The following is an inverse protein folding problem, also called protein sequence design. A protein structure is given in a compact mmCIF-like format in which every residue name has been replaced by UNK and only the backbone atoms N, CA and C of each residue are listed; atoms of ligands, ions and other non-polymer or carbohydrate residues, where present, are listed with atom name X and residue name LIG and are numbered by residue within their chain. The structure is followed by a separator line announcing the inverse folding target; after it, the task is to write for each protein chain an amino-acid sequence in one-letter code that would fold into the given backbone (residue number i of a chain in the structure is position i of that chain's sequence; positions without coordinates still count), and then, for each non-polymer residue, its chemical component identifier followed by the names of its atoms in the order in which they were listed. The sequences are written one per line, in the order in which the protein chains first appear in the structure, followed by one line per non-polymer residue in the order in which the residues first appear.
data_IF_433221693451
#
_entry.id   IF_433221693451
#
_cell.length_a   1.000
_cell.length_b   1.000
_cell.length_c   1.000
_cell.angle_alpha   90.00
_cell.angle_beta   90.00
_cell.angle_gamma   90.00
#
_symmetry.space_group_name_H-M   'P 1'
#
loop_
_entity.id
_entity.type
_entity.pdbx_description
1 polymer ?
#
# COMPACT_ATOMS: atom_id res chain seq x y z
N UNK A 1 9.27 4.24 20.19
CA UNK A 1 9.42 4.51 19.99
C UNK A 1 7.40 4.47 20.68
N UNK A 2 7.13 5.75 20.24
CA UNK A 2 6.04 5.76 21.65
C UNK A 2 4.44 5.38 20.90
N UNK A 3 4.18 4.78 21.54
CA UNK A 3 2.77 4.18 21.29
C UNK A 3 1.95 4.72 21.98
N UNK A 4 1.16 5.75 22.02
CA UNK A 4 0.34 6.40 22.79
C UNK A 4 -1.08 5.61 22.64
N UNK A 5 -1.58 5.09 22.92
CA UNK A 5 -2.89 4.92 22.32
C UNK A 5 -4.05 5.39 22.85
N UNK A 6 -4.91 6.27 22.88
CA UNK A 6 -5.99 6.87 23.38
C UNK A 6 -6.71 6.21 22.45
N UNK A 7 -7.53 5.60 23.08
CA UNK A 7 -8.84 5.08 22.32
C UNK A 7 -10.20 5.64 22.38
N UNK A 8 -9.68 6.54 23.20
CA UNK A 8 -11.26 7.38 23.78
C UNK A 8 -12.46 6.97 22.54
N UNK A 9 -12.34 7.42 21.73
CA UNK A 9 -13.81 7.24 20.14
C UNK A 9 -12.86 6.55 19.51
N UNK A 10 -12.06 5.47 19.13
CA UNK A 10 -11.61 4.81 17.73
C UNK A 10 -11.36 5.54 17.06
N UNK A 11 -11.19 6.87 17.35
CA UNK A 11 -10.67 7.74 16.06
C UNK A 11 -9.51 8.18 15.95
N UNK A 12 -8.48 7.74 17.34
CA UNK A 12 -7.68 7.85 17.36
C UNK A 12 -6.20 7.30 16.22
N UNK A 13 -7.03 5.79 16.02
CA UNK A 13 -5.69 4.98 14.88
C UNK A 13 -5.71 5.73 13.70
N UNK A 14 -6.65 6.27 13.20
CA UNK A 14 -6.27 6.89 11.83
C UNK A 14 -5.26 8.00 11.64
N UNK A 15 -5.48 8.38 12.86
CA UNK A 15 -4.43 9.89 12.79
C UNK A 15 -3.22 9.43 13.46
N UNK A 16 -2.84 8.82 14.46
CA UNK A 16 -1.50 8.68 15.12
C UNK A 16 -0.31 7.98 13.99
N UNK A 17 0.56 8.23 14.59
CA UNK A 17 1.89 7.63 13.57
C UNK A 17 2.05 6.43 14.18
N UNK A 18 1.74 5.51 15.19
CA UNK A 18 1.32 4.30 15.48
C UNK A 18 0.07 3.83 14.01
N UNK A 19 -0.48 4.09 13.75
CA UNK A 19 -1.61 3.43 12.62
C UNK A 19 -1.33 3.51 11.67
N UNK A 20 -0.66 4.85 10.99
CA UNK A 20 0.03 5.07 10.22
C UNK A 20 0.78 4.07 9.56
N UNK A 21 2.06 3.64 10.64
CA UNK A 21 2.79 2.30 10.26
C UNK A 21 2.02 1.37 10.45
N UNK A 22 1.42 0.86 10.96
CA UNK A 22 0.61 -0.41 10.57
C UNK A 22 0.19 -0.18 9.51
N UNK A 23 -0.93 0.72 9.26
CA UNK A 23 -1.41 0.57 7.75
C UNK A 23 -0.64 0.39 6.73
N UNK A 24 0.39 0.95 6.53
CA UNK A 24 1.82 1.05 5.80
C UNK A 24 2.54 -0.54 5.59
N UNK A 25 2.78 -0.86 6.96
CA UNK A 25 2.83 -1.93 7.00
C UNK A 25 2.32 -2.95 6.30
N UNK A 26 1.08 -3.23 6.35
CA UNK A 26 -0.12 -4.21 5.89
C UNK A 26 -0.21 -3.93 4.90
N UNK A 27 -0.09 -2.67 4.05
CA UNK A 27 -0.29 -2.36 2.39
C UNK A 27 1.27 -3.29 1.53
N UNK A 28 1.93 -3.09 2.58
CA UNK A 28 3.39 -3.33 2.28
C UNK A 28 3.10 -4.98 2.15
N UNK A 29 2.71 -5.82 2.90
CA UNK A 29 2.38 -6.97 2.85
C UNK A 29 1.43 -7.27 1.63
N UNK A 30 0.18 -6.73 1.71
CA UNK A 30 -0.79 -6.87 0.82
C UNK A 30 -0.65 -6.69 -0.69
N UNK A 31 0.60 -5.68 -1.16
CA UNK A 31 0.97 -5.55 -2.28
C UNK A 31 1.95 -6.43 -2.62
N UNK A 32 3.32 -7.10 -2.01
CA UNK A 32 4.23 -8.38 -2.19
C UNK A 32 3.26 -9.54 -2.33
N UNK A 33 2.15 -9.94 -1.73
CA UNK A 33 1.47 -10.71 -2.32
C UNK A 33 0.77 -10.74 -3.65
N UNK A 34 0.73 -9.98 -4.37
CA UNK A 34 0.17 -9.66 -5.87
C UNK A 34 1.00 -10.30 -6.74
N UNK A 35 0.51 -11.00 -7.81
CA UNK A 35 0.79 -12.15 -8.82
C UNK A 35 1.84 -10.77 -9.50
N UNK A 36 3.06 -11.11 -9.82
CA UNK A 36 3.27 -10.26 -10.63
C UNK A 36 4.28 -9.10 -10.09
N UNK A 37 4.10 -8.65 -8.57
CA UNK A 37 5.02 -7.70 -7.49
C UNK A 37 6.64 -8.70 -7.74
N UNK A 38 7.48 -8.39 -8.02
CA UNK A 38 8.79 -8.98 -7.48
C UNK A 38 9.14 -8.21 -5.98
N UNK A 39 9.08 -7.18 -5.41
CA UNK A 39 9.30 -6.43 -4.66
C UNK A 39 8.85 -5.31 -4.09
N UNK A 40 8.58 -5.05 -3.11
CA UNK A 40 7.73 -3.40 -2.58
C UNK A 40 8.96 -2.71 -2.34
N UNK A 41 9.30 -1.48 -2.68
CA UNK A 41 10.41 -0.62 -2.19
C UNK A 41 9.89 0.15 -1.15
N UNK A 42 8.71 0.98 -0.89
CA UNK A 42 8.36 1.84 -0.02
C UNK A 42 6.86 1.99 -0.57
N UNK A 43 6.45 2.46 0.45
CA UNK A 43 4.73 2.71 0.59
C UNK A 43 4.64 4.22 1.48
N UNK A 44 3.95 5.27 0.80
CA UNK A 44 4.16 6.51 1.86
C UNK A 44 2.34 6.83 1.64
N UNK A 45 2.04 7.16 2.86
CA UNK A 45 0.67 7.80 2.62
C UNK A 45 0.17 8.83 3.29
N UNK A 46 0.26 9.82 2.74
CA UNK A 46 -0.29 11.41 2.81
C UNK A 46 -1.70 11.64 2.75
N UNK A 47 -1.95 12.53 3.50
CA UNK A 47 -3.16 13.05 3.97
C UNK A 47 -3.76 14.05 2.38
N UNK A 48 -5.02 14.36 2.01
CA UNK A 48 -4.70 15.10 0.92
C UNK A 48 -5.14 16.66 1.61
N UNK A 49 -4.69 17.55 0.68
CA UNK A 49 -4.94 18.80 1.42
C UNK A 49 -5.84 19.43 1.33
N UNK A 50 -7.08 18.96 0.69
CA UNK A 50 -8.04 19.28 1.15
C UNK A 50 -9.56 18.81 1.47
N UNK A 51 -8.70 17.41 1.93
CA UNK A 51 -10.08 16.58 2.58
C UNK A 51 -9.13 15.92 3.75
N UNK A 52 -10.22 15.22 4.31
CA UNK A 52 -9.43 13.89 4.91
C UNK A 52 -9.10 12.58 4.26
N UNK A 53 -9.60 12.66 2.95
CA UNK A 53 -8.69 11.47 1.84
C UNK A 53 -7.10 11.39 2.05
N UNK A 54 -6.90 10.28 1.68
CA UNK A 54 -5.72 9.77 1.77
C UNK A 54 -4.95 9.26 0.39
N UNK A 55 -3.61 9.60 0.09
CA UNK A 55 -3.59 9.35 -0.93
C UNK A 55 -1.70 8.11 -0.40
N UNK A 56 -1.76 7.07 -1.41
CA UNK A 56 -0.75 6.11 -1.51
C UNK A 56 0.15 6.14 -2.48
N UNK A 57 0.99 6.21 -1.97
CA UNK A 57 2.01 6.03 -3.10
C UNK A 57 2.54 4.84 -2.86
N UNK A 58 3.03 4.00 -4.26
CA UNK A 58 3.67 2.39 -4.26
C UNK A 58 5.00 2.54 -4.75
N UNK A 59 6.06 2.28 -4.48
CA UNK A 59 7.22 1.91 -5.21
C UNK A 59 7.31 0.69 -5.14
N UNK A 60 7.76 0.10 -6.36
CA UNK A 60 7.56 -1.37 -6.15
C UNK A 60 8.44 -1.46 -8.03
N UNK A 61 8.88 -3.38 -7.43
CA UNK A 61 9.28 -3.92 -8.45
C UNK A 61 8.09 -4.74 -9.44
N UNK A 62 8.41 -4.85 -10.73
CA UNK A 62 7.21 -6.02 -11.29
C UNK A 62 8.38 -7.15 -11.36
N UNK A 63 7.94 -7.73 -12.10
CA UNK A 63 8.46 -8.84 -12.46
C UNK A 63 8.23 -9.23 -13.95
N UNK A 64 9.33 -9.21 -14.38
CA UNK A 64 9.37 -9.43 -15.73
C UNK A 64 8.18 -10.23 -16.71
N UNK A 65 7.55 -10.16 -17.61
CA UNK A 65 6.77 -11.81 -18.26
C UNK A 65 5.42 -11.34 -17.59
N UNK A 66 5.19 -10.22 -16.68
CA UNK A 66 3.67 -9.58 -16.26
C UNK A 66 3.22 -8.29 -17.29
N UNK A 67 2.01 -7.86 -17.93
CA UNK A 67 1.84 -6.67 -17.66
C UNK A 67 1.87 -5.91 -16.78
N UNK A 68 2.71 -5.06 -16.87
CA UNK A 68 2.78 -3.97 -16.29
C UNK A 68 1.34 -3.70 -15.83
N UNK A 69 0.67 -3.10 -16.98
CA UNK A 69 -1.15 -2.45 -16.39
C UNK A 69 -1.29 -3.54 -15.53
N UNK A 70 -1.84 -4.76 -16.01
CA UNK A 70 -2.73 -5.32 -15.04
C UNK A 70 -1.51 -5.79 -14.01
N UNK A 71 -0.17 -5.50 -13.32
CA UNK A 71 -0.18 -5.44 -12.12
C UNK A 71 -0.42 -4.91 -11.18
N UNK A 72 -0.50 -3.21 -12.08
CA UNK A 72 -0.57 -2.37 -11.53
C UNK A 72 -2.07 -1.94 -10.85
N UNK A 73 -3.13 -2.67 -11.80
CA UNK A 73 -4.50 -2.80 -11.35
C UNK A 73 -4.69 -3.57 -10.48
N UNK A 74 -4.15 -4.67 -10.33
CA UNK A 74 -4.29 -5.63 -8.95
C UNK A 74 -3.17 -4.63 -7.98
N UNK A 75 -2.70 -4.21 -7.95
CA UNK A 75 -1.78 -3.37 -6.80
C UNK A 75 -3.05 -2.30 -6.41
N UNK A 76 -3.27 -2.03 -7.25
CA UNK A 76 -4.43 -0.73 -6.84
C UNK A 76 -5.87 -1.46 -6.05
N UNK A 77 -6.06 -2.43 -6.40
CA UNK A 77 -7.57 -3.32 -5.78
C UNK A 77 -6.77 -3.85 -4.52
N UNK A 78 -5.21 -4.37 -4.43
CA UNK A 78 -4.69 -5.13 -3.21
C UNK A 78 -4.92 -3.67 -2.21
N UNK A 79 -4.49 -2.18 -2.30
CA UNK A 79 -4.51 -0.89 -1.15
C UNK A 79 -5.73 -0.96 -1.61
N UNK A 80 -6.75 -0.89 -2.65
CA UNK A 80 -7.79 -0.24 -1.65
C UNK A 80 -8.35 -1.16 -0.86
N UNK A 81 -8.63 -2.54 -1.04
CA UNK A 81 -9.35 -3.67 -0.28
C UNK A 81 -8.36 -3.47 1.42
N UNK A 82 -7.21 -3.64 1.37
CA UNK A 82 -6.49 -3.45 2.69
C UNK A 82 -7.00 -2.36 3.04
N UNK A 83 -6.88 -1.28 2.89
CA UNK A 83 -6.92 0.21 3.39
C UNK A 83 -8.43 -0.16 4.26
N UNK A 84 -9.22 -0.44 3.60
CA UNK A 84 -10.95 0.13 4.32
C UNK A 84 -10.78 -0.82 5.55
N UNK A 85 -9.88 -1.75 5.38
CA UNK A 85 -9.77 -2.34 6.91
C UNK A 85 -9.13 -1.82 7.63
N UNK A 86 -8.47 -1.01 7.78
CA UNK A 86 -7.60 -0.42 8.76
C UNK A 86 -8.17 0.85 8.74
N UNK A 87 -8.96 2.02 7.89
CA UNK A 87 -8.90 3.27 8.70
C UNK A 87 -10.58 3.41 7.77
N UNK A 88 -10.87 5.06 8.05
CA UNK A 88 -12.34 4.51 7.73
C UNK A 88 -12.07 6.09 6.30
N UNK A 89 -11.11 6.38 6.72
CA UNK A 89 -10.81 7.20 5.75
C UNK A 89 -10.83 6.63 3.84
N UNK A 90 -11.53 8.08 3.27
CA UNK A 90 -11.38 7.35 2.08
C UNK A 90 -9.67 7.72 1.16
N UNK A 91 -9.42 6.69 0.48
CA UNK A 91 -7.98 6.44 -0.10
C UNK A 91 -8.79 7.36 -1.75
N UNK A 92 -8.08 8.50 -2.36
CA UNK A 92 -8.29 9.26 -2.67
C UNK A 92 -7.12 9.09 -4.03
N UNK A 93 -6.56 8.88 -3.98
CA UNK A 93 -5.29 8.29 -5.25
C UNK A 93 -4.62 7.00 -5.06
N UNK A 94 -4.05 6.38 -6.08
CA UNK A 94 -3.06 4.92 -5.30
C UNK A 94 -2.35 5.26 -6.22
N UNK A 95 -1.20 5.68 -6.21
CA UNK A 95 -0.33 6.10 -7.55
C UNK A 95 1.15 5.13 -7.59
N UNK A 96 1.36 4.97 -8.49
CA UNK A 96 2.25 3.28 -8.35
C UNK A 96 3.19 3.45 -9.76
N UNK A 97 4.32 3.19 -8.89
CA UNK A 97 5.52 3.50 -9.28
C UNK A 97 6.66 2.63 -9.67
N UNK A 98 6.61 2.28 -10.74
CA UNK A 98 7.14 0.87 -11.13
C UNK A 98 8.71 1.34 -11.24
N UNK A 99 9.59 0.81 -10.44
CA UNK A 99 11.22 1.67 -10.40
C UNK A 99 11.58 0.37 -11.14
N UNK A 100 11.23 -0.85 -11.18
CA UNK A 100 12.09 -1.65 -11.91
C UNK A 100 11.67 -3.18 -12.25
N UNK A 101 11.94 -3.76 -12.86
CA UNK A 101 11.64 -5.24 -13.36
C UNK A 101 12.78 -6.02 -12.49
N UNK A 102 12.23 -7.59 -12.14
CA UNK A 102 12.97 -8.43 -12.02
C UNK A 102 12.66 -9.40 -12.57
N UNK A 103 13.78 -10.15 -13.47
CA UNK A 103 13.27 -11.14 -14.27
C UNK A 103 13.75 -12.61 -13.45
N UNK A 104 12.65 -13.23 -13.42
CA UNK A 104 12.82 -14.54 -12.98
C UNK A 104 11.94 -14.53 -11.78
N UNK A 105 11.57 -13.59 -11.19
CA UNK A 105 10.99 -13.42 -9.60
C UNK A 105 9.86 -14.28 -10.20
N UNK A 106 9.06 -14.18 -11.02
CA UNK A 106 7.82 -14.90 -11.12
C UNK A 106 8.15 -16.39 -11.68
N UNK A 107 8.90 -16.62 -12.41
CA UNK A 107 9.12 -17.74 -12.92
C UNK A 107 9.58 -18.86 -11.63
N UNK A 108 10.00 -18.06 -10.77
CA UNK A 108 10.49 -19.13 -9.53
C UNK A 108 9.51 -19.64 -8.85
N UNK A 109 8.37 -19.51 -9.19
CA UNK A 109 7.40 -20.01 -8.26
C UNK A 109 6.74 -20.36 -9.31
N UNK A 110 7.00 -20.73 -10.03
CA UNK A 110 6.47 -22.08 -11.23
C UNK A 110 6.31 -23.26 -10.31
#
# INVERSE_FOLDING_TARGET
METVVHVENGQYLGQTRFAKDLLSESLALSVKEVRGVAGVEKIKIHRSKDSDHLNVDVNLIVSTGDAVADVAYRVQEAVLNTATQFTKSKIDKVNIYVRGAKYGASSKQK
#
